data_IF_080689950713
#
_entry.id   IF_080689950713
#
_cell.length_a   1.000
_cell.length_b   1.000
_cell.length_c   1.000
_cell.angle_alpha   90.00
_cell.angle_beta   90.00
_cell.angle_gamma   90.00
#
_symmetry.space_group_name_H-M   'P 1'
#
loop_
_entity.id
_entity.type
_entity.pdbx_description
1 polymer ?
#
# COMPACT_ATOMS: atom_id res chain seq x y z
N UNK A 1 8.94 -3.56 25.18
CA UNK A 1 7.62 -4.08 24.30
C UNK A 1 8.02 -6.01 23.79
N UNK A 2 6.62 -6.84 25.29
CA UNK A 2 6.65 -8.26 24.77
C UNK A 2 6.70 -8.55 22.74
N UNK A 3 7.33 -9.67 22.39
CA UNK A 3 6.96 -10.45 21.57
C UNK A 3 5.52 -10.44 21.43
N UNK A 4 4.95 -10.14 20.08
CA UNK A 4 3.67 -10.64 20.06
C UNK A 4 3.61 -12.28 19.27
N UNK A 5 3.10 -13.12 20.49
CA UNK A 5 2.44 -14.22 20.08
C UNK A 5 2.09 -14.47 19.12
N UNK A 6 1.80 -15.10 17.84
CA UNK A 6 0.88 -15.01 17.17
C UNK A 6 -0.69 -15.93 17.05
N UNK A 7 0.29 -16.54 17.95
CA UNK A 7 -1.57 -17.74 18.42
C UNK A 7 -2.42 -16.73 19.31
N UNK A 8 -1.80 -15.34 19.86
CA UNK A 8 -2.96 -14.43 20.55
C UNK A 8 -3.61 -13.70 19.82
N UNK A 9 -3.30 -14.19 18.30
CA UNK A 9 -3.97 -13.11 17.43
C UNK A 9 -5.25 -14.02 16.56
N UNK A 10 -5.10 -15.15 16.81
CA UNK A 10 -6.46 -16.03 16.55
C UNK A 10 -8.14 -15.57 16.81
N UNK A 11 -8.63 -15.62 16.55
CA UNK A 11 -10.29 -15.12 16.89
C UNK A 11 -9.98 -13.62 16.57
N UNK A 12 -9.29 -13.12 16.72
CA UNK A 12 -9.19 -11.33 16.56
C UNK A 12 -9.30 -10.88 14.79
N UNK A 13 -10.72 -9.72 14.97
CA UNK A 13 -11.13 -9.25 13.56
C UNK A 13 -9.84 -8.39 13.39
N UNK A 14 -9.48 -8.22 11.85
CA UNK A 14 -8.47 -7.20 11.59
C UNK A 14 -9.09 -6.14 10.70
N UNK A 15 -8.87 -4.85 11.10
CA UNK A 15 -9.61 -4.01 9.82
C UNK A 15 -7.99 -3.89 9.46
N UNK A 16 -8.29 -2.64 7.75
CA UNK A 16 -7.20 -2.26 7.05
C UNK A 16 -6.78 -0.42 7.60
N UNK A 17 -6.44 -0.16 7.26
CA UNK A 17 -5.71 1.05 7.60
C UNK A 17 -6.62 2.26 7.04
N UNK A 18 -7.99 1.90 7.02
CA UNK A 18 -9.13 2.59 6.56
C UNK A 18 -10.28 2.55 7.53
N UNK A 19 -9.92 1.51 8.66
CA UNK A 19 -10.90 1.21 9.81
C UNK A 19 -11.90 0.38 8.90
N UNK A 20 -12.04 -0.36 7.93
CA UNK A 20 -13.03 -1.05 7.09
C UNK A 20 -12.47 -2.69 7.95
N UNK A 21 -13.70 -3.14 8.10
CA UNK A 21 -13.40 -4.15 8.94
C UNK A 21 -12.79 -5.28 7.50
N UNK A 22 -12.24 -6.26 7.93
CA UNK A 22 -11.60 -7.13 6.50
C UNK A 22 -12.04 -8.28 6.82
N UNK A 23 -11.48 -8.90 8.17
CA UNK A 23 -11.94 -10.23 8.56
C UNK A 23 -11.39 -11.05 9.62
N UNK A 24 -11.59 -12.14 9.79
CA UNK A 24 -10.87 -12.61 11.21
C UNK A 24 -9.51 -13.55 11.13
N UNK A 25 -8.82 -13.63 12.02
CA UNK A 25 -7.65 -14.28 11.92
C UNK A 25 -8.58 -15.96 12.39
N UNK A 26 -8.30 -16.97 11.53
CA UNK A 26 -8.47 -18.09 11.87
C UNK A 26 -7.91 -19.34 12.06
N UNK A 27 -6.57 -19.14 11.41
CA UNK A 27 -5.07 -20.06 11.74
C UNK A 27 -3.50 -19.22 12.14
N UNK A 28 -2.87 -19.52 12.34
CA UNK A 28 -1.67 -19.34 12.36
C UNK A 28 -0.71 -20.41 11.14
N UNK A 29 0.03 -19.94 10.54
CA UNK A 29 0.62 -20.84 9.46
C UNK A 29 2.38 -20.78 10.24
N UNK A 30 2.98 -21.74 9.74
CA UNK A 30 4.26 -22.00 10.19
C UNK A 30 4.69 -22.25 8.70
N UNK A 31 6.39 -21.72 8.79
CA UNK A 31 7.38 -22.09 7.45
C UNK A 31 7.66 -23.18 7.66
N UNK A 32 8.43 -23.73 6.51
CA UNK A 32 9.35 -24.93 6.42
C UNK A 32 10.53 -24.89 7.80
N UNK A 33 10.63 -24.05 8.16
CA UNK A 33 11.61 -24.06 9.29
C UNK A 33 10.70 -24.35 10.49
N UNK A 34 9.29 -23.86 10.67
CA UNK A 34 9.03 -23.99 11.85
C UNK A 34 8.35 -22.74 12.45
N UNK A 35 8.64 -21.56 12.32
CA UNK A 35 8.48 -20.16 12.39
C UNK A 35 6.98 -20.10 11.72
N UNK A 36 6.35 -19.50 12.69
CA UNK A 36 5.04 -18.75 12.80
C UNK A 36 5.51 -17.15 11.93
N UNK A 37 5.56 -17.55 10.55
CA UNK A 37 5.69 -16.37 9.06
C UNK A 37 4.02 -15.56 8.49
N UNK A 38 2.91 -16.80 8.81
CA UNK A 38 1.71 -16.61 8.20
C UNK A 38 0.72 -16.49 8.86
N UNK A 39 -0.47 -15.59 8.96
CA UNK A 39 -1.67 -15.75 9.54
C UNK A 39 -2.83 -15.79 8.58
N UNK A 40 -3.91 -17.15 8.66
CA UNK A 40 -4.95 -16.81 7.81
C UNK A 40 -5.91 -16.35 8.54
N UNK A 41 -6.57 -15.83 6.99
CA UNK A 41 -8.34 -14.94 7.29
C UNK A 41 -9.13 -15.86 6.95
N UNK A 42 -10.04 -15.55 7.64
CA UNK A 42 -11.50 -15.73 6.93
C UNK A 42 -11.62 -13.88 6.26
N UNK A 43 -12.61 -14.28 5.48
CA UNK A 43 -12.30 -12.83 4.65
C UNK A 43 -13.89 -12.16 5.05
N UNK A 44 -14.50 -10.96 5.22
CA UNK A 44 -16.03 -11.09 5.17
C UNK A 44 -16.65 -11.21 3.55
N UNK A 45 -16.18 -11.61 2.93
CA UNK A 45 -16.91 -12.39 1.44
C UNK A 45 -16.82 -14.02 1.97
N UNK A 46 -16.46 -14.29 2.85
CA UNK A 46 -16.09 -15.91 3.27
C UNK A 46 -15.17 -16.64 2.54
N UNK A 47 -13.72 -16.23 1.75
CA UNK A 47 -12.93 -16.51 1.36
C UNK A 47 -12.10 -16.95 2.22
N UNK A 48 -10.65 -17.80 2.09
CA UNK A 48 -9.78 -17.79 2.76
C UNK A 48 -8.94 -17.17 2.25
N UNK A 49 -7.97 -16.18 2.74
CA UNK A 49 -6.53 -15.94 2.32
C UNK A 49 -5.25 -16.03 3.85
N UNK A 50 -4.21 -15.88 2.75
CA UNK A 50 -2.98 -16.14 3.62
C UNK A 50 -2.14 -14.58 3.96
N UNK A 51 -1.76 -14.12 5.20
CA UNK A 51 -0.85 -12.82 5.10
C UNK A 51 0.08 -13.22 5.43
N UNK A 52 1.64 -12.59 5.60
CA UNK A 52 2.57 -12.46 6.13
C UNK A 52 2.61 -11.32 7.85
N UNK A 53 3.27 -12.17 8.64
CA UNK A 53 2.69 -11.59 9.91
C UNK A 53 3.57 -10.05 9.91
N UNK A 54 4.23 -9.91 9.05
CA UNK A 54 5.01 -8.81 8.54
C UNK A 54 3.60 -7.54 7.88
N UNK A 55 2.85 -7.86 7.45
CA UNK A 55 1.49 -7.13 6.84
C UNK A 55 0.34 -6.58 7.93
N UNK A 56 0.62 -7.33 9.26
CA UNK A 56 -0.13 -6.62 10.00
C UNK A 56 0.27 -5.64 10.91
N UNK A 57 -0.12 -4.32 11.11
CA UNK A 57 0.41 -3.49 12.59
C UNK A 57 -0.49 -4.10 14.03
N UNK A 58 0.33 -4.71 15.09
CA UNK A 58 -0.82 -5.03 15.98
C UNK A 58 -0.50 -3.88 16.92
N UNK A 59 -1.63 -3.25 17.91
CA UNK A 59 -1.48 -2.30 18.82
C UNK A 59 -2.49 -2.86 19.65
N UNK A 60 -1.97 -3.76 20.95
CA UNK A 60 -2.77 -4.24 21.89
C UNK A 60 -3.99 -5.50 21.30
N UNK A 61 -4.81 -4.98 20.94
CA UNK A 61 -6.20 -5.65 20.33
C UNK A 61 -5.92 -5.51 19.08
N UNK A 62 -5.89 -4.36 19.07
CA UNK A 62 -6.13 -3.99 17.21
C UNK A 62 -5.20 -4.67 16.14
N UNK A 63 -5.53 -5.30 15.54
CA UNK A 63 -4.87 -5.86 14.20
C UNK A 63 -5.62 -4.70 13.00
N UNK A 64 -4.67 -4.61 12.14
CA UNK A 64 -4.64 -3.76 11.25
C UNK A 64 -3.80 -4.45 10.08
N UNK A 65 -4.15 -4.38 8.90
CA UNK A 65 -3.58 -5.30 8.07
C UNK A 65 -3.12 -3.75 7.16
N UNK A 66 -2.08 -3.79 6.71
CA UNK A 66 -1.22 -3.01 5.97
C UNK A 66 -1.43 -2.90 4.19
N UNK A 67 -1.16 -2.01 3.53
CA UNK A 67 -1.85 -1.86 2.33
C UNK A 67 -0.48 -2.33 1.77
N UNK A 68 -0.79 -3.88 1.10
CA UNK A 68 0.22 -4.31 -0.11
C UNK A 68 0.84 -3.34 -1.19
N UNK A 69 0.06 -2.46 -1.40
CA UNK A 69 0.71 -1.54 -3.06
C UNK A 69 1.40 -0.18 -1.83
N UNK A 70 0.89 0.23 -0.84
CA UNK A 70 2.30 0.93 -0.14
C UNK A 70 3.21 1.00 0.10
N UNK A 71 3.52 -0.74 0.77
CA UNK A 71 4.72 -1.42 1.14
C UNK A 71 4.97 -1.66 -0.06
N UNK A 72 5.07 -1.88 -1.29
CA UNK A 72 5.57 -2.19 -2.19
C UNK A 72 6.01 -1.04 -3.39
N UNK A 73 5.46 -0.30 -3.03
CA UNK A 73 5.93 1.46 -3.31
C UNK A 73 6.99 2.28 -2.22
N UNK A 74 6.95 1.97 -1.47
CA UNK A 74 7.95 2.04 -0.34
C UNK A 74 9.00 1.04 -0.17
N UNK A 75 9.18 0.26 -0.57
CA UNK A 75 10.16 -0.70 -0.74
C UNK A 75 11.08 -0.44 -2.18
N UNK A 76 9.98 -0.18 -3.22
CA UNK A 76 10.69 0.68 -4.50
C UNK A 76 11.44 1.68 -4.05
N UNK A 77 10.82 2.75 -3.66
CA UNK A 77 11.65 4.29 -3.09
C UNK A 77 12.83 3.72 -2.30
N UNK A 78 13.32 3.06 -1.52
CA UNK A 78 14.06 2.52 -0.72
C UNK A 78 15.38 1.56 -1.34
N UNK A 79 14.85 1.21 -2.96
CA UNK A 79 15.69 1.07 -3.68
C UNK A 79 16.30 1.44 -4.79
N UNK A 80 14.97 2.40 -4.61
CA UNK A 80 15.75 3.58 -5.91
C UNK A 80 16.93 4.49 -5.41
N UNK A 81 16.44 4.96 -4.12
CA UNK A 81 17.45 5.43 -3.20
C UNK A 81 19.57 4.51 -3.43
N UNK A 82 19.23 3.51 -2.65
CA UNK A 82 20.47 2.95 -2.63
C UNK A 82 21.08 2.69 -3.99
N UNK A 83 20.06 2.57 -5.28
CA UNK A 83 21.17 1.92 -6.26
C UNK A 83 21.58 3.88 -6.88
N UNK A 84 20.72 4.57 -6.69
CA UNK A 84 21.21 6.10 -7.69
C UNK A 84 22.45 6.37 -6.36
N UNK A 85 22.87 6.08 -5.12
CA UNK A 85 23.95 6.45 -4.36
C UNK A 85 25.12 5.52 -4.52
N UNK A 86 24.82 3.99 -4.89
CA UNK A 86 25.71 3.30 -5.86
C UNK A 86 26.25 3.91 -6.73
N UNK A 87 25.17 4.46 -8.18
CA UNK A 87 25.81 4.97 -9.08
C UNK A 87 26.35 6.13 -9.05
N UNK A 88 26.40 7.20 -8.25
CA UNK A 88 27.01 8.49 -7.57
C UNK A 88 28.40 7.61 -7.49
N UNK A 89 28.66 7.34 -6.66
CA UNK A 89 29.66 6.53 -6.10
C UNK A 89 30.66 5.87 -7.22
N UNK A 90 30.15 5.08 -7.46
CA UNK A 90 30.55 4.19 -9.63
C UNK A 90 31.31 5.59 -9.77
N UNK A 91 30.40 6.51 -10.26
CA UNK A 91 31.29 7.85 -11.07
C UNK A 91 32.42 8.69 -10.48
N UNK A 92 32.18 8.60 -9.09
CA UNK A 92 33.21 9.47 -8.36
C UNK A 92 34.84 8.72 -8.27
N UNK A 93 34.63 6.83 -8.30
CA UNK A 93 35.77 6.54 -8.81
C UNK A 93 36.27 6.17 -10.02
N UNK A 94 35.56 6.96 -11.06
CA UNK A 94 36.09 7.16 -12.38
C UNK A 94 36.93 7.74 -12.47
N UNK A 95 38.10 7.40 -11.73
CA UNK A 95 39.63 8.05 -11.66
C UNK A 95 40.44 7.98 -10.35
N UNK A 96 39.74 6.80 -9.86
CA UNK A 96 41.00 6.02 -9.07
C UNK A 96 41.81 5.15 -9.37
N UNK A 97 42.46 4.34 -8.24
CA UNK A 97 43.03 2.92 -8.93
C UNK A 97 42.44 1.43 -9.19
N UNK A 98 41.04 1.48 -9.38
CA UNK A 98 39.99 0.70 -9.89
C UNK A 98 40.15 0.63 -11.05
N UNK A 99 40.58 -0.98 -11.95
CA UNK A 99 40.09 -1.44 -13.03
C UNK A 99 38.72 -1.41 -13.48
N UNK A 100 39.16 -0.36 -14.94
CA UNK A 100 38.11 -0.05 -15.24
C UNK A 100 36.92 -0.88 -16.18
N UNK A 101 37.28 -2.03 -16.12
CA UNK A 101 36.55 -3.21 -16.61
C UNK A 101 35.64 -3.59 -15.36
N UNK A 102 35.98 -3.94 -14.47
CA UNK A 102 35.24 -4.05 -13.04
C UNK A 102 34.37 -2.77 -13.29
N UNK A 103 34.82 -1.77 -13.17
CA UNK A 103 33.93 -0.52 -13.01
C UNK A 103 32.47 -0.26 -14.07
N UNK A 104 32.86 -0.83 -15.22
CA UNK A 104 31.79 -1.05 -16.02
C UNK A 104 30.94 -2.01 -15.84
N UNK A 105 31.59 -3.02 -15.39
CA UNK A 105 30.56 -4.37 -15.17
C UNK A 105 29.56 -3.85 -14.09
N UNK A 106 30.17 -3.45 -12.85
CA UNK A 106 29.22 -3.05 -11.85
C UNK A 106 28.21 -1.50 -12.11
N UNK A 107 29.16 -0.99 -13.00
CA UNK A 107 27.83 0.01 -13.27
C UNK A 107 26.97 -0.17 -14.22
N UNK A 108 27.21 -1.19 -15.36
CA UNK A 108 25.88 -1.98 -16.75
C UNK A 108 24.79 -2.68 -15.39
N UNK A 109 25.39 -3.47 -14.18
CA UNK A 109 24.02 -4.03 -13.37
C UNK A 109 23.41 -3.03 -12.78
N UNK A 110 24.30 -2.28 -12.33
CA UNK A 110 23.25 -0.70 -11.40
C UNK A 110 22.46 -0.01 -12.62
N UNK A 111 22.73 0.24 -13.66
CA UNK A 111 21.84 0.16 -14.87
C UNK A 111 21.04 -0.50 -15.18
N UNK A 112 21.28 -2.16 -15.39
CA UNK A 112 20.08 -3.02 -15.25
C UNK A 112 19.28 -2.91 -14.29
N UNK A 113 19.09 -3.00 -13.03
CA UNK A 113 18.52 -3.07 -11.67
C UNK A 113 17.78 -1.26 -11.70
N UNK A 114 18.28 -0.55 -12.29
CA UNK A 114 17.39 0.57 -12.39
C UNK A 114 16.31 0.71 -13.34
N UNK A 115 16.32 -0.20 -14.69
CA UNK A 115 15.50 -0.48 -15.75
C UNK A 115 14.47 -1.51 -14.31
N UNK A 116 15.19 -2.11 -14.02
CA UNK A 116 13.67 -3.11 -13.39
C UNK A 116 12.78 -2.82 -12.49
N UNK A 117 13.42 -1.70 -11.77
CA UNK A 117 13.06 -0.85 -10.91
C UNK A 117 11.89 0.14 -11.85
N UNK A 118 12.50 0.95 -13.09
CA UNK A 118 11.24 1.52 -13.59
C UNK A 118 10.26 0.88 -14.28
N UNK A 119 10.25 -0.81 -14.38
CA UNK A 119 9.70 -1.83 -15.14
C UNK A 119 8.24 -1.87 -14.18
N UNK A 120 8.53 -1.72 -13.00
CA UNK A 120 8.11 -2.27 -11.53
C UNK A 120 7.39 -0.85 -11.31
N UNK A 121 7.87 0.19 -11.51
CA UNK A 121 7.12 1.33 -11.15
C UNK A 121 6.00 1.30 -12.10
N UNK A 122 6.05 1.28 -12.91
CA UNK A 122 5.43 1.18 -13.94
C UNK A 122 3.88 0.61 -13.69
N UNK A 123 4.51 -1.04 -13.58
CA UNK A 123 3.54 -1.78 -13.21
C UNK A 123 2.43 -1.72 -11.97
N UNK A 124 3.10 -1.13 -11.12
CA UNK A 124 2.16 -0.52 -9.47
C UNK A 124 1.25 1.18 -9.93
N UNK A 125 1.69 1.47 -10.82
CA UNK A 125 1.37 2.86 -10.93
C UNK A 125 -0.13 2.76 -11.85
N UNK A 126 -0.31 1.91 -12.95
CA UNK A 126 -1.37 1.26 -13.04
C UNK A 126 -2.07 0.17 -12.63
N UNK A 127 -2.03 0.07 -11.47
CA UNK A 127 -2.75 -1.07 -10.03
C UNK A 127 -2.96 0.68 -9.00
N UNK A 128 -2.57 1.27 -9.19
CA UNK A 128 -2.87 2.82 -8.63
C UNK A 128 -3.69 3.10 -8.82
N UNK A 129 -3.58 3.56 -9.74
CA UNK A 129 -4.34 4.27 -10.89
C UNK A 129 -5.87 3.51 -10.98
N UNK A 130 -6.01 2.20 -11.76
CA UNK A 130 -7.18 1.41 -11.56
C UNK A 130 -8.25 1.37 -9.65
N UNK A 131 -7.02 1.92 -8.67
CA UNK A 131 -7.83 1.48 -7.18
C UNK A 131 -8.79 2.29 -7.03
N UNK A 132 -7.89 4.26 -7.80
CA UNK A 132 -8.48 5.36 -7.63
C UNK A 132 -10.02 5.34 -8.31
N UNK A 133 -9.32 4.90 -9.34
CA UNK A 133 -10.73 4.64 -9.84
C UNK A 133 -11.94 4.34 -9.78
N UNK A 134 -11.66 2.91 -9.04
CA UNK A 134 -12.45 2.12 -8.37
C UNK A 134 -12.94 2.92 -7.08
N UNK A 135 -12.02 3.75 -6.36
CA UNK A 135 -12.30 4.23 -5.08
C UNK A 135 -13.89 5.78 -5.55
N UNK A 136 -13.47 5.83 -6.69
CA UNK A 136 -13.77 7.59 -7.32
C UNK A 136 -15.41 6.91 -7.70
N UNK A 137 -15.65 5.72 -8.42
CA UNK A 137 -16.94 4.55 -8.79
C UNK A 137 -17.76 4.62 -7.43
N UNK A 138 -16.72 3.82 -6.35
CA UNK A 138 -17.71 3.34 -5.03
C UNK A 138 -17.97 4.93 -4.50
N UNK A 139 -17.54 5.65 -4.34
CA UNK A 139 -17.90 7.34 -4.08
C UNK A 139 -19.02 7.47 -4.67
N UNK A 140 -19.25 7.92 -5.65
CA UNK A 140 -20.04 8.02 -6.31
C UNK A 140 -21.63 7.33 -6.13
N UNK A 141 -21.60 5.56 -6.17
CA UNK A 141 -22.45 5.21 -5.95
C UNK A 141 -22.79 5.47 -4.46
N UNK A 142 -21.56 5.59 -3.80
CA UNK A 142 -22.35 5.55 -1.96
C UNK A 142 -23.21 7.14 -1.85
N UNK A 143 -22.77 8.02 -2.55
CA UNK A 143 -22.82 9.32 -2.29
C UNK A 143 -24.86 9.22 -3.08
N UNK A 144 -24.79 8.38 -4.17
CA UNK A 144 -26.05 8.30 -5.05
C UNK A 144 -27.47 7.42 -3.89
N UNK A 145 -26.30 6.26 -3.49
CA UNK A 145 -27.72 6.01 -1.91
C UNK A 145 -27.83 6.70 -0.63
N UNK A 146 -27.11 7.77 -0.38
CA UNK A 146 -27.46 9.02 0.28
C UNK A 146 -28.41 9.86 0.28
N UNK A 147 -28.40 9.72 -1.09
CA UNK A 147 -29.70 11.01 -1.42
C UNK A 147 -30.80 10.30 -1.75
N UNK A 148 -30.50 8.94 -1.76
CA UNK A 148 -32.10 7.88 -2.39
C UNK A 148 -32.49 7.41 -1.06
N UNK A 149 -31.57 7.33 -0.08
CA UNK A 149 -32.18 7.48 1.38
C UNK A 149 -32.61 8.13 1.80
N UNK A 150 -32.31 9.54 1.87
CA UNK A 150 -32.66 10.63 1.94
C UNK A 150 -34.17 10.96 2.07
N UNK A 151 -34.44 11.00 0.44
CA UNK A 151 -35.67 10.66 -0.25
C UNK A 151 -37.44 9.87 0.12
N UNK A 152 -36.27 8.73 0.79
CA UNK A 152 -37.28 7.55 0.77
C UNK A 152 -37.47 7.88 2.35
N UNK A 153 -36.79 8.41 3.05
CA UNK A 153 -37.03 8.78 4.82
C UNK A 153 -38.23 9.92 4.38
N UNK A 154 -37.72 11.12 4.26
CA UNK A 154 -38.63 12.13 4.03
C UNK A 154 -39.67 11.98 3.26
N UNK A 155 -40.09 10.89 2.61
CA UNK A 155 -41.44 10.22 1.56
C UNK A 155 -42.32 9.43 2.85
N UNK A 156 -41.53 9.53 4.15
CA UNK A 156 -41.97 8.15 5.30
C UNK A 156 -42.14 6.82 5.19
N UNK A 157 -41.50 6.35 4.07
CA UNK A 157 -41.13 5.38 3.85
C UNK A 157 -39.94 4.19 4.80
N UNK A 158 -38.98 5.15 5.49
CA UNK A 158 -38.43 4.72 5.71
C UNK A 158 -38.45 5.35 7.12
N UNK A 159 -38.42 4.38 8.76
CA UNK A 159 -38.38 5.19 9.70
C UNK A 159 -37.23 5.68 10.43
N UNK A 160 -37.14 6.65 11.41
CA UNK A 160 -35.85 7.68 12.01
C UNK A 160 -34.79 6.36 12.53
N UNK A 161 -35.06 5.14 12.41
CA UNK A 161 -34.43 4.28 13.51
C UNK A 161 -33.58 3.48 12.38
N UNK A 162 -34.21 3.16 11.13
CA UNK A 162 -33.27 2.50 10.06
C UNK A 162 -32.04 3.58 9.34
N UNK A 163 -33.34 5.07 9.13
CA UNK A 163 -32.47 5.93 8.46
C UNK A 163 -31.06 6.19 9.33
N UNK A 164 -31.30 6.73 10.68
CA UNK A 164 -29.96 6.78 11.39
C UNK A 164 -28.93 5.87 11.36
N UNK A 165 -29.47 4.28 11.08
CA UNK A 165 -28.39 3.27 11.15
C UNK A 165 -27.57 3.35 9.65
N UNK A 166 -28.68 3.31 8.96
CA UNK A 166 -27.78 3.45 7.56
C UNK A 166 -27.00 4.15 7.01
N UNK A 167 -27.43 5.69 7.15
CA UNK A 167 -27.02 6.73 7.02
C UNK A 167 -25.74 6.95 7.86
N UNK A 168 -25.55 6.20 8.93
CA UNK A 168 -24.30 6.19 9.39
C UNK A 168 -23.31 5.15 8.83
N UNK A 169 -23.52 3.96 8.02
CA UNK A 169 -23.34 3.31 7.86
C UNK A 169 -22.44 3.41 6.40
N UNK A 170 -23.24 4.67 5.96
CA UNK A 170 -23.05 4.63 4.11
C UNK A 170 -21.74 5.89 4.40
N UNK A 171 -21.70 7.41 5.64
CA UNK A 171 -21.00 8.15 5.85
C UNK A 171 -19.80 7.10 6.63
N UNK A 172 -19.39 6.41 7.23
CA UNK A 172 -18.26 6.16 8.01
C UNK A 172 -17.71 5.08 6.43
N UNK A 173 -18.57 4.10 5.71
CA UNK A 173 -17.90 4.02 4.30
C UNK A 173 -17.62 5.05 3.85
N UNK A 174 -18.11 5.85 3.21
CA UNK A 174 -17.77 7.05 2.27
C UNK A 174 -16.39 7.94 2.91
N UNK A 175 -16.38 7.95 4.10
CA UNK A 175 -15.23 8.61 4.77
C UNK A 175 -14.13 7.45 4.27
N UNK A 176 -13.97 6.13 4.85
CA UNK A 176 -13.21 5.27 4.59
C UNK A 176 -12.38 5.16 2.73
N UNK A 177 -13.67 5.32 1.85
CA UNK A 177 -13.32 5.12 0.45
C UNK A 177 -12.81 6.30 0.33
N UNK A 178 -12.73 7.86 0.75
CA UNK A 178 -11.99 8.94 0.42
C UNK A 178 -10.39 9.07 0.87
N UNK A 179 -10.50 8.33 2.12
CA UNK A 179 -9.02 8.38 3.04
C UNK A 179 -8.30 7.06 1.53
N UNK A 180 -8.96 6.26 1.21
CA UNK A 180 -8.18 5.41 0.24
C UNK A 180 -7.73 5.81 -0.29
N UNK A 181 -8.93 6.65 -1.19
CA UNK A 181 -8.64 7.65 -2.58
C UNK A 181 -7.09 8.23 -2.28
N UNK A 182 -7.41 8.83 -1.16
CA UNK A 182 -6.15 9.61 -0.81
C UNK A 182 -4.56 9.73 -0.98
N UNK A 183 -5.12 8.48 -0.02
CA UNK A 183 -3.63 7.38 0.34
C UNK A 183 -3.09 6.88 -1.22
N UNK A 184 -4.03 6.13 -2.33
CA UNK A 184 -3.34 6.67 -3.45
C UNK A 184 -2.55 7.11 -4.39
N UNK A 185 -3.66 8.17 -4.13
CA UNK A 185 -3.06 9.44 -5.13
C UNK A 185 -1.70 10.02 -4.52
N UNK A 186 -1.58 9.64 -3.28
CA UNK A 186 -0.04 9.85 -2.60
C UNK A 186 1.05 9.16 -2.85
N UNK A 187 0.51 7.46 -2.71
CA UNK A 187 1.29 6.61 -3.72
C UNK A 187 1.53 6.85 -5.59
N UNK A 188 0.59 7.26 -5.57
CA UNK A 188 0.84 8.03 -7.58
C UNK A 188 1.56 8.64 -7.61
N UNK A 189 1.31 9.77 -6.85
CA UNK A 189 2.54 10.72 -6.83
C UNK A 189 4.38 10.56 -6.52
N UNK A 190 4.10 9.17 -5.67
CA UNK A 190 5.81 8.64 -5.78
C UNK A 190 6.62 8.07 -6.26
N UNK A 191 5.22 7.48 -7.13
CA UNK A 191 5.26 6.29 -8.39
C UNK A 191 5.88 7.48 -9.38
N UNK A 192 5.39 8.52 -9.77
CA UNK A 192 5.24 9.65 -10.47
C UNK A 192 6.78 10.07 -10.22
N UNK A 193 6.92 10.09 -8.89
CA UNK A 193 8.32 11.33 -8.97
C UNK A 193 9.23 10.25 -9.42
N UNK A 194 9.57 8.51 -8.58
CA UNK A 194 10.24 7.67 -9.23
C UNK A 194 10.46 7.64 -10.56
N UNK A 195 9.19 8.12 -11.38
CA UNK A 195 9.37 7.91 -13.05
C UNK A 195 9.89 8.87 -13.43
N UNK A 196 9.53 10.48 -13.13
CA UNK A 196 9.90 11.59 -13.68
C UNK A 196 11.37 12.31 -12.38
N UNK A 197 11.93 11.92 -12.00
CA UNK A 197 13.56 11.96 -11.25
C UNK A 197 14.23 11.46 -12.30
N UNK A 198 14.09 11.50 -13.56
CA UNK A 198 15.34 12.07 -13.90
C UNK A 198 16.15 13.25 -12.97
N UNK A 199 17.22 12.74 -12.42
CA UNK A 199 17.85 13.46 -12.24
C UNK A 199 19.18 14.25 -12.94
N UNK A 200 18.25 15.48 -13.08
CA UNK A 200 19.16 16.89 -13.52
C UNK A 200 19.40 17.73 -12.45
N UNK A 201 20.88 17.07 -12.08
CA UNK A 201 21.58 17.97 -11.12
C UNK A 201 21.96 19.28 -11.88
N UNK A 202 21.56 20.37 -11.31
CA UNK A 202 21.79 21.66 -12.35
C UNK A 202 23.27 21.52 -11.92
N UNK A 203 23.92 21.62 -13.48
CA UNK A 203 25.43 21.94 -13.31
C UNK A 203 25.32 23.71 -12.79
N UNK A 204 25.75 24.04 -11.50
CA UNK A 204 26.24 25.40 -11.12
C UNK A 204 27.97 25.20 -11.88
N UNK A 205 27.98 25.23 -12.88
CA UNK A 205 29.41 25.54 -13.10
C UNK A 205 29.44 27.08 -13.34
N UNK A 206 29.92 27.64 -12.57
CA UNK A 206 30.27 29.23 -13.22
C UNK A 206 31.93 28.83 -13.75
N UNK A 207 32.18 29.82 -14.96
CA UNK A 207 33.28 30.34 -15.41
C UNK A 207 32.76 31.18 -15.89
#
# INVERSE_FOLDING_TARGET
MRPIEPSGLIGKMVRDEWGRQVGMVVSVLMDDRGETSWLLLRMGDGKFRRYALSDFSVDGSDIVLLSGVKKRVNALCRKDALLRCEKLLLSDLKGGDVDPDTLNEIGRDVKRDLGFLEGEARRLLRKVDFLIQRCKEQIRIVNKGIACLKVEHDLGKVDDEVFSVSMKMLLAGLKSLMSERDDMEEVRRKLLELLGKRPSAPLETGA
#
